data_IF_248339762269
#
_entry.id   IF_248339762269
#
_cell.length_a   1.000
_cell.length_b   1.000
_cell.length_c   1.000
_cell.angle_alpha   90.00
_cell.angle_beta   90.00
_cell.angle_gamma   90.00
#
_symmetry.space_group_name_H-M   'P 1'
#
loop_
_entity.id
_entity.type
_entity.pdbx_description
1 polymer ?
#
# COMPACT_ATOMS: atom_id res chain seq x y z
N UNK A 1 22.19 45.94 -14.23
CA UNK A 1 22.52 47.61 -14.19
C UNK A 1 22.26 47.61 -12.31
N UNK A 2 22.60 47.43 -11.43
CA UNK A 2 23.82 47.57 -10.93
C UNK A 2 23.63 46.82 -9.97
N UNK A 3 25.35 46.67 -9.30
CA UNK A 3 25.87 46.06 -7.65
C UNK A 3 25.97 46.56 -6.82
N UNK A 4 25.27 46.03 -5.78
CA UNK A 4 26.84 46.47 -4.45
C UNK A 4 27.01 45.67 -3.43
N UNK A 5 27.59 45.61 -3.15
CA UNK A 5 27.98 44.47 -1.81
C UNK A 5 28.66 44.91 -0.64
N UNK A 6 29.07 43.83 0.70
CA UNK A 6 29.76 44.22 1.42
C UNK A 6 29.31 43.24 2.37
N UNK A 7 30.10 41.94 2.85
CA UNK A 7 31.45 41.86 3.21
C UNK A 7 31.26 41.34 5.20
N UNK A 8 31.99 40.09 5.29
CA UNK A 8 32.23 39.39 5.99
C UNK A 8 33.15 40.22 7.34
N UNK A 9 32.98 40.13 8.52
CA UNK A 9 34.15 40.00 9.36
C UNK A 9 34.40 38.58 10.75
N UNK A 10 35.27 38.18 11.09
CA UNK A 10 35.70 37.18 12.01
C UNK A 10 36.13 37.13 12.54
N UNK A 11 36.06 36.43 14.31
CA UNK A 11 36.94 36.04 15.33
C UNK A 11 37.35 36.91 16.30
N UNK A 12 37.07 36.22 17.42
CA UNK A 12 37.96 36.23 19.09
C UNK A 12 37.38 35.17 19.31
N UNK A 13 38.48 34.36 20.40
CA UNK A 13 38.42 33.59 21.12
C UNK A 13 39.76 34.09 21.68
N UNK A 14 39.89 33.42 23.24
CA UNK A 14 40.13 32.55 24.22
C UNK A 14 39.15 32.10 25.72
N UNK A 15 39.01 31.48 26.44
CA UNK A 15 39.28 29.92 27.23
C UNK A 15 39.85 30.69 28.68
N UNK A 16 40.34 29.75 29.68
CA UNK A 16 39.85 28.69 30.11
C UNK A 16 39.20 28.25 31.08
N UNK A 17 38.81 26.50 31.70
CA UNK A 17 39.06 26.08 33.08
C UNK A 17 37.55 25.68 33.74
N UNK A 18 37.38 24.30 34.30
CA UNK A 18 38.03 23.73 35.00
C UNK A 18 37.29 22.06 34.95
N UNK A 19 38.16 20.89 35.61
CA UNK A 19 38.31 19.44 35.40
C UNK A 19 37.62 18.82 36.70
N UNK A 20 37.47 17.50 36.75
CA UNK A 20 37.53 16.62 37.10
C UNK A 20 36.13 15.62 37.13
N UNK A 21 36.47 14.05 36.47
CA UNK A 21 37.36 13.37 36.75
C UNK A 21 36.74 11.69 36.94
N UNK A 22 37.64 10.90 36.19
CA UNK A 22 38.10 9.46 36.49
C UNK A 22 36.68 8.58 36.17
N UNK A 23 36.88 7.69 35.56
CA UNK A 23 38.25 6.42 35.50
C UNK A 23 37.14 4.79 34.13
N UNK A 24 37.74 4.94 33.37
CA UNK A 24 38.07 3.87 32.43
C UNK A 24 38.63 2.49 33.28
N UNK A 25 38.73 1.29 32.53
CA UNK A 25 39.90 1.41 31.85
C UNK A 25 39.43 0.05 30.29
N UNK A 26 39.60 0.75 29.47
CA UNK A 26 40.91 0.77 28.41
C UNK A 26 41.29 -0.89 27.95
N UNK A 27 40.79 -0.66 26.87
CA UNK A 27 42.31 -0.96 25.63
C UNK A 27 42.55 -2.38 24.98
N UNK A 28 42.62 -2.89 23.69
CA UNK A 28 43.44 -2.47 22.59
C UNK A 28 43.98 -3.70 21.44
N UNK A 29 43.67 -3.00 19.99
CA UNK A 29 44.36 -3.19 18.97
C UNK A 29 45.51 -4.64 18.82
N UNK A 30 44.25 -5.12 17.21
CA UNK A 30 45.32 -5.05 16.04
C UNK A 30 44.60 -5.34 14.84
N UNK A 31 45.21 -4.86 13.61
CA UNK A 31 44.41 -5.26 12.46
C UNK A 31 45.50 -5.88 11.61
N UNK A 32 44.72 -7.26 10.72
CA UNK A 32 45.87 -7.03 9.93
C UNK A 32 44.72 -7.83 8.39
N UNK A 33 44.55 -7.31 7.48
CA UNK A 33 43.89 -8.39 6.14
C UNK A 33 42.32 -8.01 5.56
N UNK A 34 42.54 -6.65 4.98
CA UNK A 34 41.53 -6.53 3.60
C UNK A 34 42.25 -7.53 2.54
N UNK A 35 41.30 -7.58 1.41
CA UNK A 35 40.00 -7.04 0.69
C UNK A 35 38.91 -7.02 0.24
N UNK A 36 37.91 -6.41 0.69
CA UNK A 36 37.27 -5.82 -0.42
C UNK A 36 36.32 -6.27 -1.53
N UNK A 37 35.14 -5.92 -0.25
CA UNK A 37 33.45 -5.94 -1.50
C UNK A 37 32.59 -5.20 -0.51
N UNK A 38 32.27 -4.28 -1.34
CA UNK A 38 31.82 -3.31 -1.19
C UNK A 38 30.63 -2.74 -0.55
N UNK A 39 30.23 -2.12 0.56
CA UNK A 39 29.00 -1.88 1.69
C UNK A 39 27.97 -0.87 0.69
N UNK A 40 26.65 -1.19 0.87
CA UNK A 40 25.22 -0.61 0.27
C UNK A 40 25.56 0.56 0.92
N UNK A 41 25.52 1.68 -0.61
CA UNK A 41 25.35 2.97 0.19
C UNK A 41 23.95 3.73 0.10
N UNK A 42 23.59 4.15 0.68
CA UNK A 42 22.59 5.07 0.81
C UNK A 42 21.37 5.61 -1.06
N UNK A 43 20.55 5.54 -0.89
CA UNK A 43 19.68 5.95 -1.76
C UNK A 43 19.76 7.49 -0.90
N UNK A 44 20.06 8.20 -1.79
CA UNK A 44 20.05 10.11 -2.10
C UNK A 44 19.28 10.52 -2.97
N UNK A 45 17.99 11.43 -2.92
CA UNK A 45 17.61 11.82 -3.71
C UNK A 45 18.37 12.31 -4.77
N UNK A 46 18.05 11.74 -6.03
CA UNK A 46 18.83 11.77 -7.38
C UNK A 46 19.13 14.10 -8.24
N UNK A 47 20.34 13.57 -8.03
CA UNK A 47 20.50 15.08 -8.71
C UNK A 47 19.72 15.72 -9.99
N UNK A 48 19.63 16.51 -10.18
CA UNK A 48 18.59 17.19 -11.43
C UNK A 48 19.75 16.68 -12.79
N UNK A 49 19.06 15.96 -13.48
CA UNK A 49 20.07 15.90 -15.01
C UNK A 49 21.05 15.11 -15.14
N UNK A 50 21.02 13.78 -14.72
CA UNK A 50 21.99 12.47 -14.45
C UNK A 50 21.63 11.60 -15.40
N UNK A 51 22.16 10.78 -16.16
CA UNK A 51 22.50 9.38 -16.80
C UNK A 51 23.21 8.66 -15.87
N UNK A 52 22.58 8.25 -14.54
CA UNK A 52 23.21 7.04 -13.52
C UNK A 52 23.24 5.84 -13.98
N UNK A 53 24.46 5.17 -14.91
CA UNK A 53 24.72 3.81 -15.23
C UNK A 53 24.95 3.10 -14.13
N UNK A 54 23.43 2.06 -13.97
CA UNK A 54 24.11 1.19 -12.99
C UNK A 54 23.87 0.07 -14.36
N UNK A 55 24.77 -0.99 -14.44
CA UNK A 55 24.46 -2.13 -15.82
C UNK A 55 23.12 -3.12 -15.89
N UNK A 56 22.86 -2.74 -14.55
CA UNK A 56 21.67 -3.53 -14.46
C UNK A 56 20.16 -3.09 -14.38
N UNK A 57 19.75 -1.65 -15.14
CA UNK A 57 18.63 -1.01 -15.01
C UNK A 57 18.69 0.03 -15.53
N UNK A 58 18.58 0.86 -16.71
CA UNK A 58 18.38 1.88 -17.07
C UNK A 58 17.09 2.80 -17.08
N UNK A 59 17.06 3.58 -16.29
CA UNK A 59 15.86 3.99 -16.11
C UNK A 59 15.98 6.01 -16.06
N UNK A 60 15.42 6.22 -17.48
CA UNK A 60 16.06 7.67 -17.80
C UNK A 60 14.82 8.23 -17.16
N UNK A 61 15.17 9.33 -16.18
CA UNK A 61 14.48 10.45 -15.02
C UNK A 61 14.79 11.48 -15.57
N UNK A 62 14.13 12.10 -16.07
CA UNK A 62 13.98 13.53 -16.73
C UNK A 62 13.72 14.37 -15.49
N UNK A 63 14.83 15.35 -15.25
CA UNK A 63 15.05 16.26 -14.34
C UNK A 63 13.49 17.11 -14.39
N UNK A 64 12.54 17.37 -14.83
CA UNK A 64 11.16 17.73 -15.07
C UNK A 64 10.61 17.19 -15.88
N UNK A 65 9.38 18.27 -16.25
CA UNK A 65 8.43 18.04 -17.73
C UNK A 65 8.71 18.57 -18.84
N UNK A 66 10.11 18.86 -19.14
CA UNK A 66 10.57 19.61 -20.38
C UNK A 66 11.50 18.62 -20.93
N UNK A 67 11.42 18.31 -22.35
CA UNK A 67 12.18 17.29 -22.76
C UNK A 67 12.31 15.88 -22.58
N UNK A 68 10.96 15.28 -22.03
CA UNK A 68 10.58 14.00 -21.57
C UNK A 68 10.22 13.54 -22.40
N UNK A 69 10.13 13.94 -23.59
CA UNK A 69 9.31 13.27 -24.90
C UNK A 69 10.73 12.82 -25.46
N UNK A 70 11.96 13.80 -25.16
CA UNK A 70 13.01 12.91 -26.07
C UNK A 70 14.19 12.10 -25.23
N UNK A 71 13.27 11.52 -24.04
CA UNK A 71 14.05 10.93 -23.08
C UNK A 71 14.11 8.89 -23.73
N UNK A 72 15.48 8.85 -23.29
CA UNK A 72 15.14 7.00 -23.89
C UNK A 72 14.87 6.19 -23.25
N UNK A 73 14.30 5.07 -23.90
CA UNK A 73 14.12 3.31 -23.29
C UNK A 73 14.98 2.40 -23.11
N UNK A 74 15.12 1.43 -22.72
CA UNK A 74 15.95 0.44 -23.43
C UNK A 74 14.90 -0.41 -24.25
N UNK A 75 15.81 -1.22 -24.94
CA UNK A 75 14.83 -2.05 -26.26
C UNK A 75 14.07 -3.27 -25.42
N UNK A 76 12.95 -3.77 -26.50
CA UNK A 76 12.19 -4.52 -25.95
C UNK A 76 13.04 -5.44 -25.37
N UNK A 77 14.10 -6.38 -26.11
CA UNK A 77 14.38 -7.51 -25.29
C UNK A 77 15.40 -7.00 -24.32
N UNK A 78 15.52 -6.20 -23.61
CA UNK A 78 16.42 -5.50 -22.60
C UNK A 78 15.51 -5.25 -21.74
N UNK A 79 14.45 -4.61 -21.53
CA UNK A 79 13.25 -4.81 -20.84
C UNK A 79 12.36 -5.79 -20.46
N UNK A 80 12.41 -7.26 -21.10
CA UNK A 80 12.27 -8.03 -21.01
C UNK A 80 13.10 -9.42 -19.92
N UNK A 81 14.64 -8.85 -20.76
CA UNK A 81 15.57 -9.73 -19.45
C UNK A 81 15.52 -8.90 -18.28
N UNK A 82 15.28 -7.52 -18.08
CA UNK A 82 15.33 -7.19 -16.91
C UNK A 82 13.75 -7.29 -16.05
N UNK A 83 12.96 -7.76 -16.66
CA UNK A 83 11.78 -8.17 -15.98
C UNK A 83 12.03 -10.09 -15.50
N UNK A 84 12.76 -10.53 -16.15
CA UNK A 84 13.15 -12.04 -15.92
C UNK A 84 14.29 -11.84 -14.73
N UNK A 85 15.48 -11.11 -14.80
CA UNK A 85 16.38 -10.53 -13.52
C UNK A 85 14.85 -10.09 -12.01
N UNK A 86 13.79 -9.31 -12.17
CA UNK A 86 13.30 -9.27 -10.83
C UNK A 86 12.75 -10.30 -10.48
N UNK A 87 12.27 -11.48 -10.96
CA UNK A 87 10.89 -12.80 -11.38
C UNK A 87 11.83 -13.26 -9.64
N UNK A 88 12.87 -13.53 -9.39
CA UNK A 88 13.14 -14.39 -8.62
C UNK A 88 13.23 -13.30 -7.23
N UNK A 89 13.51 -11.90 -7.48
CA UNK A 89 13.07 -10.98 -6.32
C UNK A 89 11.69 -10.89 -5.88
N UNK A 90 11.21 -10.87 -6.96
CA UNK A 90 9.75 -10.38 -6.42
C UNK A 90 8.89 -11.75 -6.09
N UNK A 91 9.47 -13.00 -6.35
CA UNK A 91 8.72 -14.27 -5.59
C UNK A 91 9.25 -14.52 -4.36
N UNK A 92 10.54 -14.07 -3.94
CA UNK A 92 11.42 -14.07 -2.33
C UNK A 92 10.53 -12.93 -1.86
N UNK A 93 9.87 -12.38 -2.34
CA UNK A 93 9.56 -10.64 -1.23
C UNK A 93 7.89 -10.44 -1.53
N UNK A 94 7.36 -11.86 -2.09
CA UNK A 94 5.74 -11.44 -2.15
C UNK A 94 4.87 -10.97 -1.50
N UNK A 95 5.22 -11.60 0.15
CA UNK A 95 4.43 -11.09 1.35
C UNK A 95 4.88 -9.96 1.75
N UNK A 96 5.23 -8.99 1.45
CA UNK A 96 5.80 -7.42 1.56
C UNK A 96 5.26 -6.50 0.54
N UNK A 97 4.83 -7.54 -0.58
CA UNK A 97 4.64 -6.36 -1.81
C UNK A 97 2.92 -6.04 -1.62
N UNK A 98 3.09 -4.91 -1.83
CA UNK A 98 1.17 -4.85 -1.76
C UNK A 98 0.74 -4.76 -3.45
N UNK A 99 1.56 -4.18 -3.96
CA UNK A 99 0.98 -3.75 -5.47
C UNK A 99 3.14 -3.84 -6.39
N UNK A 100 2.61 -3.70 -7.72
CA UNK A 100 3.72 -3.50 -8.23
C UNK A 100 3.22 -2.65 -9.48
N UNK A 101 3.80 -1.07 -9.30
CA UNK A 101 3.57 -0.12 -10.42
C UNK A 101 4.33 -0.92 -12.21
N UNK A 102 3.81 -0.94 -13.11
CA UNK A 102 4.37 -1.04 -14.27
C UNK A 102 5.44 -0.10 -14.72
N UNK A 103 6.54 -0.02 -14.25
CA UNK A 103 7.71 0.81 -14.89
C UNK A 103 8.75 0.50 -16.30
N UNK A 104 9.68 0.87 -16.26
CA UNK A 104 10.51 0.26 -17.86
C UNK A 104 9.85 0.84 -18.89
N UNK A 105 8.67 1.61 -19.52
CA UNK A 105 8.62 2.01 -20.92
C UNK A 105 8.44 3.81 -20.62
N UNK A 106 9.00 4.25 -21.32
CA UNK A 106 9.26 6.27 -21.41
C UNK A 106 9.75 6.59 -20.04
N UNK A 107 9.84 7.95 -19.99
CA UNK A 107 10.33 8.74 -18.91
C UNK A 107 9.13 8.32 -17.84
N UNK A 108 10.32 8.56 -16.65
CA UNK A 108 9.83 7.93 -15.23
C UNK A 108 8.89 6.49 -15.48
N UNK A 109 9.02 5.49 -15.96
CA UNK A 109 8.49 4.70 -16.66
C UNK A 109 6.68 4.23 -16.51
N UNK A 110 6.51 5.36 -17.31
CA UNK A 110 4.86 5.63 -16.95
C UNK A 110 4.17 5.20 -18.54
N UNK A 111 4.61 5.05 -19.48
CA UNK A 111 4.20 3.91 -20.41
C UNK A 111 3.85 5.43 -21.89
N UNK A 112 3.79 6.69 -21.57
CA UNK A 112 3.26 7.08 -22.52
C UNK A 112 4.64 8.18 -23.26
N UNK A 113 5.42 7.63 -23.70
CA UNK A 113 6.55 8.10 -24.29
C UNK A 113 7.59 6.85 -24.31
N UNK A 114 8.05 6.44 -25.66
CA UNK A 114 9.45 5.90 -26.12
C UNK A 114 10.09 5.90 -26.98
N UNK A 115 11.20 5.31 -27.35
CA UNK A 115 12.33 5.92 -27.74
C UNK A 115 12.70 4.63 -28.84
N UNK A 116 12.04 3.27 -28.15
CA UNK A 116 11.88 1.96 -28.80
C UNK A 116 10.25 1.80 -29.19
N UNK A 117 9.94 2.31 -29.12
CA UNK A 117 8.17 1.80 -29.56
C UNK A 117 7.18 1.00 -28.92
N UNK A 118 7.47 0.87 -27.53
CA UNK A 118 7.38 0.11 -26.71
C UNK A 118 5.79 0.74 -26.28
N UNK A 119 5.54 1.87 -26.14
CA UNK A 119 4.13 2.01 -25.96
C UNK A 119 3.20 1.28 -27.48
N UNK A 120 3.43 1.04 -28.76
CA UNK A 120 2.84 -0.03 -29.31
C UNK A 120 2.03 -1.22 -28.71
N UNK A 121 1.23 -1.22 -29.57
CA UNK A 121 -0.01 -2.47 -28.89
C UNK A 121 1.07 -4.05 -28.78
N UNK A 122 1.83 -4.17 -29.85
CA UNK A 122 2.53 -5.37 -29.28
C UNK A 122 3.28 -5.45 -28.54
N UNK A 123 4.22 -4.50 -28.56
CA UNK A 123 5.54 -4.61 -26.97
C UNK A 123 5.09 -3.79 -25.60
N UNK A 124 3.53 -3.60 -25.81
CA UNK A 124 3.25 -3.45 -24.44
C UNK A 124 2.44 -4.31 -23.67
N UNK A 125 2.06 -5.33 -24.91
CA UNK A 125 1.45 -6.38 -24.76
C UNK A 125 2.25 -7.44 -23.96
N UNK A 126 3.53 -7.79 -24.33
CA UNK A 126 4.85 -7.80 -24.22
C UNK A 126 5.17 -8.43 -22.97
N UNK A 127 5.40 -6.87 -22.75
CA UNK A 127 5.85 -6.91 -21.49
C UNK A 127 4.84 -6.46 -20.40
N UNK A 128 3.36 -6.46 -20.46
CA UNK A 128 2.51 -6.29 -19.65
C UNK A 128 2.32 -8.10 -18.80
N UNK A 129 2.82 -8.91 -20.30
CA UNK A 129 2.28 -10.18 -19.90
C UNK A 129 3.68 -10.55 -19.47
N UNK A 130 4.86 -10.78 -19.28
CA UNK A 130 6.28 -10.82 -18.87
C UNK A 130 5.89 -10.16 -17.52
N UNK A 131 5.86 -9.04 -17.24
CA UNK A 131 5.16 -8.50 -15.95
C UNK A 131 4.55 -9.57 -14.96
N UNK A 132 3.31 -10.12 -15.50
CA UNK A 132 2.38 -10.46 -14.74
C UNK A 132 2.97 -12.38 -14.67
N UNK A 133 3.68 -12.35 -15.24
CA UNK A 133 4.40 -13.91 -15.38
C UNK A 133 5.55 -13.89 -14.35
N UNK A 134 6.14 -12.50 -13.95
CA UNK A 134 7.08 -12.46 -12.99
C UNK A 134 6.41 -12.06 -11.22
N UNK A 135 5.22 -11.47 -11.65
CA UNK A 135 4.70 -10.61 -10.22
C UNK A 135 3.70 -11.91 -9.48
N UNK A 136 4.23 -12.71 -8.51
CA UNK A 136 3.49 -13.57 -7.41
C UNK A 136 2.01 -13.49 -7.74
N UNK A 137 1.53 -14.76 -7.66
CA UNK A 137 -0.03 -15.05 -7.83
C UNK A 137 -0.62 -14.57 -6.51
N UNK A 138 -1.63 -13.99 -7.10
CA UNK A 138 -2.58 -12.90 -6.21
C UNK A 138 -2.23 -11.81 -5.64
N UNK A 139 -0.84 -11.23 -6.33
CA UNK A 139 -0.32 -9.95 -6.40
C UNK A 139 -0.86 -9.08 -7.81
N UNK A 140 -1.09 -7.30 -7.45
CA UNK A 140 -1.44 -6.61 -8.65
C UNK A 140 -0.24 -5.63 -8.95
N UNK A 141 -0.33 -5.52 -10.51
CA UNK A 141 -0.17 -4.86 -11.17
C UNK A 141 -0.49 -3.55 -11.54
N UNK A 142 -0.06 -2.52 -11.51
CA UNK A 142 -0.65 -1.21 -11.97
C UNK A 142 -0.03 0.10 -12.72
N UNK A 143 -0.78 0.12 -13.73
CA UNK A 143 -0.55 1.04 -14.82
C UNK A 143 -1.58 2.20 -14.76
N UNK A 144 -0.54 3.44 -15.88
CA UNK A 144 -1.39 5.15 -15.49
C UNK A 144 -2.52 4.49 -16.68
N UNK A 145 -2.65 4.47 -17.68
CA UNK A 145 -3.51 4.53 -18.21
C UNK A 145 -4.54 3.74 -19.12
N UNK A 146 -5.75 3.91 -18.81
CA UNK A 146 -7.03 3.61 -18.75
C UNK A 146 -7.49 2.54 -20.44
N UNK A 147 -6.93 3.72 -21.49
CA UNK A 147 -7.00 3.40 -22.66
C UNK A 147 -5.90 1.72 -22.96
N UNK A 148 -5.18 1.57 -22.17
CA UNK A 148 -4.40 0.60 -22.37
C UNK A 148 -5.30 -1.22 -21.87
N UNK A 149 -5.32 -0.64 -20.52
CA UNK A 149 -6.19 -1.40 -20.23
C UNK A 149 -7.79 -1.91 -20.75
N UNK A 150 -8.20 -1.04 -21.17
CA UNK A 150 -9.41 -1.31 -22.19
C UNK A 150 -9.33 -1.87 -23.33
N UNK A 151 -7.97 -2.04 -23.78
CA UNK A 151 -7.61 -2.78 -25.08
C UNK A 151 -7.07 -4.33 -25.08
N UNK A 152 -7.07 -4.24 -23.45
CA UNK A 152 -6.83 -5.37 -23.52
C UNK A 152 -8.19 -6.14 -22.45
N UNK A 153 -8.84 -5.61 -21.96
CA UNK A 153 -10.25 -6.10 -21.44
C UNK A 153 -11.66 -5.19 -21.96
N UNK A 154 -11.83 -4.99 -22.84
CA UNK A 154 -12.76 -3.67 -23.15
C UNK A 154 -13.71 -3.84 -21.92
N UNK A 155 -13.89 -4.38 -20.83
CA UNK A 155 -15.08 -4.72 -20.03
C UNK A 155 -14.44 -4.57 -19.00
N UNK A 156 -14.59 -4.20 -17.57
CA UNK A 156 -14.07 -4.05 -16.21
C UNK A 156 -13.90 -5.94 -15.97
N UNK A 157 -13.06 -6.77 -15.37
CA UNK A 157 -13.18 -8.08 -15.12
C UNK A 157 -13.73 -8.14 -13.85
N UNK A 158 -14.37 -9.52 -13.45
CA UNK A 158 -15.26 -9.64 -11.85
C UNK A 158 -13.96 -10.14 -11.14
N UNK A 159 -14.45 -9.77 -9.75
CA UNK A 159 -13.32 -9.91 -8.61
C UNK A 159 -13.45 -12.33 -8.93
N UNK A 160 -11.53 -11.69 -8.80
CA UNK A 160 -11.39 -13.67 -8.67
C UNK A 160 -12.05 -14.12 -10.37
N UNK A 161 -12.13 -13.59 -11.25
CA UNK A 161 -12.86 -14.25 -12.18
C UNK A 161 -11.69 -15.32 -13.40
N UNK A 162 -10.59 -15.19 -12.64
CA UNK A 162 -9.49 -15.86 -13.48
C UNK A 162 -8.64 -15.32 -14.06
N UNK A 163 -9.28 -14.15 -14.90
CA UNK A 163 -8.66 -13.23 -16.10
C UNK A 163 -7.02 -12.51 -15.60
N UNK A 164 -6.05 -12.51 -16.59
CA UNK A 164 -5.30 -11.54 -16.31
C UNK A 164 -5.57 -10.27 -15.92
N UNK A 165 -6.23 -9.39 -16.50
CA UNK A 165 -7.16 -8.46 -16.13
C UNK A 165 -7.49 -8.24 -14.98
N UNK A 166 -7.92 -9.22 -13.81
CA UNK A 166 -8.47 -8.85 -12.72
C UNK A 166 -6.90 -8.63 -11.79
N UNK A 167 -6.04 -8.62 -12.50
CA UNK A 167 -4.89 -8.50 -11.66
C UNK A 167 -4.19 -7.45 -11.93
N UNK A 168 -4.59 -6.39 -12.68
CA UNK A 168 -4.14 -5.15 -13.28
C UNK A 168 -5.11 -3.81 -12.82
N UNK A 169 -4.57 -3.57 -11.78
CA UNK A 169 -5.30 -2.23 -11.30
C UNK A 169 -4.54 -0.78 -11.95
N UNK A 170 -5.03 0.36 -11.22
CA UNK A 170 -4.37 1.61 -11.79
C UNK A 170 -3.55 2.17 -10.68
N UNK A 171 -2.72 3.02 -11.50
CA UNK A 171 -1.94 4.33 -10.65
C UNK A 171 -2.23 5.26 -11.50
N UNK A 172 -2.97 6.49 -10.53
CA UNK A 172 -3.35 7.94 -11.39
C UNK A 172 -2.12 8.61 -10.72
N UNK A 173 -1.41 8.54 -11.63
CA UNK A 173 -0.37 10.32 -11.44
C UNK A 173 -0.75 11.42 -12.23
N UNK A 174 -0.91 12.10 -11.36
CA UNK A 174 -1.97 13.74 -11.29
C UNK A 174 -3.30 13.23 -10.83
N UNK A 175 -3.94 12.36 -10.22
CA UNK A 175 -5.02 12.10 -9.63
C UNK A 175 -5.64 13.73 -8.96
N UNK A 176 -6.59 14.45 -9.70
CA UNK A 176 -7.28 15.20 -9.26
C UNK A 176 -7.04 16.47 -9.69
N UNK A 177 -6.14 16.92 -10.77
CA UNK A 177 -4.90 17.69 -11.33
C UNK A 177 -5.69 18.56 -12.19
N UNK A 178 -6.22 17.75 -13.26
CA UNK A 178 -7.24 18.37 -14.30
C UNK A 178 -8.05 17.31 -14.95
N UNK A 179 -9.04 17.86 -15.64
CA UNK A 179 -10.13 17.08 -15.95
C UNK A 179 -9.86 15.71 -16.20
N UNK A 180 -8.07 15.87 -17.07
CA UNK A 180 -7.75 14.51 -18.05
C UNK A 180 -6.84 14.00 -16.88
N UNK A 181 -6.59 14.80 -15.62
CA UNK A 181 -5.66 14.38 -14.89
C UNK A 181 -3.91 14.28 -15.63
N UNK A 182 -3.48 15.19 -15.88
CA UNK A 182 -2.67 15.93 -16.70
C UNK A 182 -1.82 14.29 -17.76
N UNK A 183 -3.41 13.95 -18.63
CA UNK A 183 -3.08 13.23 -19.70
C UNK A 183 -3.40 11.87 -19.20
N UNK A 184 -3.51 11.98 -17.84
CA UNK A 184 -4.03 9.95 -17.83
C UNK A 184 -4.63 9.55 -18.26
N UNK A 185 -6.30 10.20 -18.32
CA UNK A 185 -7.50 10.16 -19.49
C UNK A 185 -7.42 10.97 -20.60
N UNK A 186 -8.15 10.51 -21.47
CA UNK A 186 -8.41 11.43 -22.80
C UNK A 186 -8.89 12.80 -22.32
N UNK A 187 -8.23 13.42 -23.76
CA UNK A 187 -8.77 15.06 -23.85
C UNK A 187 -10.21 14.88 -25.07
N UNK A 188 -10.29 13.87 -25.62
CA UNK A 188 -12.02 13.83 -25.80
C UNK A 188 -13.17 13.67 -24.24
N UNK A 189 -14.11 14.59 -24.21
CA UNK A 189 -14.74 14.09 -23.00
C UNK A 189 -15.87 13.03 -23.37
N UNK A 190 -16.41 12.40 -24.47
CA UNK A 190 -16.70 11.17 -24.25
C UNK A 190 -16.17 9.98 -23.97
N UNK A 191 -14.93 9.96 -24.37
CA UNK A 191 -13.89 8.95 -24.21
C UNK A 191 -13.33 9.22 -22.52
N UNK A 192 -13.19 10.19 -22.26
CA UNK A 192 -12.73 9.76 -21.04
C UNK A 192 -13.63 9.89 -19.76
N UNK A 193 -14.78 9.66 -20.47
CA UNK A 193 -16.16 9.38 -19.32
C UNK A 193 -16.16 7.93 -19.45
N UNK A 194 -15.82 7.01 -20.27
CA UNK A 194 -15.66 5.74 -20.35
C UNK A 194 -14.81 5.18 -19.90
N UNK A 195 -13.20 5.81 -19.68
CA UNK A 195 -11.96 6.01 -19.10
C UNK A 195 -12.68 5.75 -17.85
N UNK A 196 -13.05 6.90 -17.00
CA UNK A 196 -13.19 6.90 -15.71
C UNK A 196 -14.07 6.19 -15.27
N UNK A 197 -15.50 5.69 -16.36
CA UNK A 197 -16.10 4.37 -16.18
C UNK A 197 -16.12 3.51 -15.44
N UNK A 198 -15.22 3.38 -16.23
CA UNK A 198 -14.19 1.53 -16.86
C UNK A 198 -13.70 1.43 -15.45
N UNK A 199 -12.37 2.52 -15.04
CA UNK A 199 -11.55 2.70 -14.12
C UNK A 199 -12.18 2.37 -13.05
N UNK A 200 -13.43 3.44 -12.73
CA UNK A 200 -14.32 3.08 -11.51
C UNK A 200 -15.28 1.90 -11.35
N UNK A 201 -15.19 1.16 -12.25
CA UNK A 201 -15.75 -0.20 -12.19
C UNK A 201 -15.01 -1.30 -11.96
N UNK A 202 -13.21 -1.33 -12.25
CA UNK A 202 -12.47 -1.60 -11.99
C UNK A 202 -12.14 -1.83 -10.51
N UNK A 203 -11.63 -0.27 -9.86
CA UNK A 203 -11.66 -0.35 -8.58
C UNK A 203 -12.59 -1.04 -7.28
N UNK A 204 -13.66 -1.97 -8.07
CA UNK A 204 -13.68 -3.13 -7.05
C UNK A 204 -13.31 -4.43 -7.14
N UNK A 205 -11.89 -4.65 -7.94
CA UNK A 205 -11.75 -6.00 -7.93
C UNK A 205 -9.95 -5.38 -8.25
N UNK A 206 -9.95 -4.43 -8.52
CA UNK A 206 -8.44 -4.34 -8.59
C UNK A 206 -8.09 -2.98 -8.08
N UNK A 207 -6.73 -2.12 -7.22
CA UNK A 207 -6.10 -1.81 -6.55
C UNK A 207 -6.11 0.05 -6.97
N UNK A 208 -6.60 0.70 -7.17
CA UNK A 208 -6.61 2.45 -7.52
C UNK A 208 -5.96 3.29 -6.24
N UNK A 209 -4.87 3.99 -6.96
CA UNK A 209 -3.86 4.63 -5.94
C UNK A 209 -3.53 5.52 -6.82
N UNK A 210 -2.31 6.58 -6.28
CA UNK A 210 -1.85 7.25 -6.97
C UNK A 210 -0.80 8.77 -6.55
N UNK A 211 -0.56 9.95 -7.24
CA UNK A 211 -0.45 10.95 -6.52
C UNK A 211 -1.04 12.22 -6.80
N UNK A 212 -1.24 13.22 -6.13
CA UNK A 212 -1.52 14.89 -7.26
C UNK A 212 0.12 15.48 -7.44
N UNK A 213 -0.61 15.98 -8.62
CA UNK A 213 0.59 16.99 -9.43
C UNK A 213 0.13 18.44 -9.76
N UNK A 214 0.85 18.71 -10.37
CA UNK A 214 0.96 20.42 -10.61
C UNK A 214 -0.35 20.51 -12.49
N UNK A 215 -0.86 21.12 -11.88
CA UNK A 215 -2.86 21.15 -13.08
C UNK A 215 -1.98 21.73 -13.96
N UNK A 216 -0.91 22.94 -13.88
CA UNK A 216 -0.13 23.83 -15.22
C UNK A 216 0.20 23.05 -16.07
N UNK A 217 0.52 21.86 -15.66
CA UNK A 217 1.11 20.80 -16.68
C UNK A 217 -0.23 20.22 -18.02
N UNK A 218 -1.21 20.30 -17.31
CA UNK A 218 -2.13 20.03 -18.45
C UNK A 218 -2.61 21.99 -18.70
N UNK A 219 -3.44 21.35 -20.49
CA UNK A 219 -4.03 22.25 -21.31
C UNK A 219 -5.38 22.98 -20.67
N UNK A 220 -5.44 23.73 -20.30
CA UNK A 220 -6.81 24.60 -19.40
C UNK A 220 -6.90 24.32 -18.26
N UNK A 221 -6.18 24.00 -17.15
CA UNK A 221 -5.95 23.09 -15.83
C UNK A 221 -7.63 23.45 -15.04
N UNK A 222 -8.32 22.27 -15.18
CA UNK A 222 -9.44 22.48 -13.79
C UNK A 222 -9.50 21.52 -12.85
N UNK A 223 -8.34 22.05 -11.75
CA UNK A 223 -8.34 20.85 -10.55
C UNK A 223 -9.83 20.81 -9.64
N UNK A 224 -9.55 19.55 -9.60
CA UNK A 224 -10.55 18.60 -8.54
C UNK A 224 -9.88 18.78 -7.60
N UNK A 225 -9.70 20.18 -6.67
CA UNK A 225 -8.67 20.12 -5.16
C UNK A 225 -9.41 20.28 -3.81
N UNK A 226 -11.09 20.37 -3.77
CA UNK A 226 -11.83 20.76 -3.04
C UNK A 226 -12.37 19.31 -2.28
N UNK A 227 -12.54 19.80 -0.63
CA UNK A 227 -12.78 18.36 0.20
C UNK A 227 -14.10 17.16 -0.68
N UNK A 228 -14.92 18.34 -1.23
CA UNK A 228 -16.06 17.66 -1.74
C UNK A 228 -15.16 17.08 -2.79
N UNK A 229 -14.66 17.03 -3.97
CA UNK A 229 -13.68 16.41 -4.97
C UNK A 229 -12.81 14.82 -3.88
N UNK A 230 -12.08 15.36 -3.53
CA UNK A 230 -11.54 14.01 -2.83
C UNK A 230 -12.37 13.06 -1.99
N UNK A 231 -13.45 13.45 -1.56
CA UNK A 231 -14.22 12.63 -0.98
C UNK A 231 -15.24 12.23 -1.91
N UNK A 232 -15.66 12.41 -2.43
CA UNK A 232 -16.13 11.91 -3.69
C UNK A 232 -15.83 11.10 -4.69
N UNK A 233 -14.36 11.33 -5.01
CA UNK A 233 -13.89 10.61 -6.60
C UNK A 233 -12.80 9.31 -5.22
N UNK A 234 -12.08 9.88 -4.21
CA UNK A 234 -11.65 8.82 -3.37
C UNK A 234 -12.68 7.99 -3.50
N UNK A 235 -13.71 8.16 -3.11
CA UNK A 235 -14.34 6.56 -2.89
C UNK A 235 -14.77 6.20 -4.29
N UNK A 236 -14.96 6.90 -5.36
CA UNK A 236 -15.49 6.69 -7.11
C UNK A 236 -14.59 5.57 -7.33
N UNK A 237 -13.60 5.95 -6.56
CA UNK A 237 -12.33 4.88 -7.51
C UNK A 237 -11.33 4.15 -6.13
N UNK A 238 -12.11 3.75 -5.30
CA UNK A 238 -11.65 2.84 -4.42
C UNK A 238 -10.18 3.13 -4.15
N UNK A 239 -10.08 4.80 -3.41
CA UNK A 239 -8.69 5.14 -3.32
C UNK A 239 -8.23 4.68 -2.10
N UNK A 240 -6.65 3.76 -2.32
CA UNK A 240 -5.85 2.72 -1.57
C UNK A 240 -4.89 3.62 -0.91
N UNK A 241 -4.18 3.85 -1.71
CA UNK A 241 -2.75 4.94 -1.39
C UNK A 241 -2.77 5.89 -2.01
N UNK A 242 -2.34 7.00 -1.83
CA UNK A 242 -1.98 8.67 -2.09
C UNK A 242 -0.94 8.82 -1.87
N UNK A 243 -0.13 9.15 -2.47
CA UNK A 243 1.40 9.92 -2.11
C UNK A 243 1.37 11.36 -1.36
N UNK A 244 1.54 11.38 -0.13
CA UNK A 244 1.91 12.18 1.16
C UNK A 244 2.55 13.81 0.74
N UNK A 245 3.76 13.40 0.40
CA UNK A 245 4.85 14.19 0.04
C UNK A 245 4.42 15.31 -0.91
N UNK A 246 3.72 14.72 -2.57
CA UNK A 246 4.02 15.43 -3.77
C UNK A 246 2.91 16.47 -4.21
N UNK A 247 3.25 17.23 -4.99
CA UNK A 247 2.44 18.58 -5.04
C UNK A 247 1.10 18.81 -3.65
N UNK A 248 1.71 19.42 -2.43
CA UNK A 248 0.54 19.36 -1.08
C UNK A 248 -0.18 20.51 -1.49
N UNK A 249 0.50 21.74 -1.94
CA UNK A 249 -0.41 23.29 -1.65
C UNK A 249 -1.39 22.68 -2.39
N UNK A 250 -2.32 22.24 -3.35
CA UNK A 250 -3.45 22.70 -4.08
C UNK A 250 -4.30 21.66 -3.48
N UNK A 251 -4.02 21.09 -3.18
CA UNK A 251 -4.76 19.19 -2.47
C UNK A 251 -4.81 19.18 -1.50
N UNK A 252 -3.56 18.69 -0.43
CA UNK A 252 -3.01 18.19 0.65
C UNK A 252 -3.80 19.10 1.94
N UNK A 253 -2.94 20.46 1.62
CA UNK A 253 -3.07 21.76 2.25
C UNK A 253 -4.28 22.35 2.28
N UNK A 254 -5.07 21.97 1.24
CA UNK A 254 -6.33 22.84 0.93
C UNK A 254 -7.59 21.86 1.98
N UNK A 255 -7.30 20.71 2.02
CA UNK A 255 -8.14 19.57 2.54
C UNK A 255 -8.00 19.94 4.14
N UNK A 256 -6.70 20.07 4.61
CA UNK A 256 -6.21 20.29 5.86
C UNK A 256 -7.24 21.51 6.18
N UNK A 257 -7.11 22.35 5.26
CA UNK A 257 -7.47 23.71 5.54
C UNK A 257 -9.03 23.84 5.54
N UNK A 258 -9.73 23.16 4.98
CA UNK A 258 -11.08 22.63 4.76
C UNK A 258 -11.83 21.32 6.02
N UNK A 259 -10.89 20.99 6.90
CA UNK A 259 -11.14 20.08 7.87
C UNK A 259 -10.95 18.59 7.43
N UNK A 260 -11.09 17.91 5.99
CA UNK A 260 -11.56 16.76 5.49
C UNK A 260 -10.30 15.93 5.97
N UNK A 261 -9.31 16.74 6.02
CA UNK A 261 -8.18 15.27 5.61
C UNK A 261 -7.80 14.29 6.53
N UNK A 262 -8.63 14.30 7.64
CA UNK A 262 -8.20 13.21 8.72
C UNK A 262 -9.78 12.21 8.39
N UNK A 263 -10.95 12.87 7.67
CA UNK A 263 -11.55 11.76 6.93
C UNK A 263 -11.01 11.22 5.63
N UNK A 264 -10.57 11.89 4.89
CA UNK A 264 -9.56 11.41 4.06
C UNK A 264 -8.31 10.04 4.00
N UNK A 265 -7.67 10.16 5.07
CA UNK A 265 -6.45 9.40 5.55
C UNK A 265 -7.59 8.49 6.61
N UNK A 266 -8.50 8.30 7.19
CA UNK A 266 -9.15 7.20 7.53
C UNK A 266 -10.06 6.16 6.52
N UNK A 267 -10.40 7.04 5.14
CA UNK A 267 -11.18 6.48 4.05
C UNK A 267 -10.19 5.71 3.50
N UNK A 268 -9.34 6.10 2.75
CA UNK A 268 -8.50 5.27 1.88
C UNK A 268 -7.97 3.83 2.68
N UNK A 269 -8.31 2.81 1.45
CA UNK A 269 -8.09 1.64 1.41
C UNK A 269 -9.45 1.21 2.20
N UNK A 270 -9.00 -0.10 2.91
CA UNK A 270 -10.15 -0.90 3.56
C UNK A 270 -9.66 -0.19 5.11
N UNK A 271 -11.20 -0.41 6.03
CA UNK A 271 -11.26 0.38 7.33
C UNK A 271 -12.16 -0.48 7.98
N UNK A 272 -12.38 -1.17 8.51
CA UNK A 272 -13.13 -2.71 8.81
C UNK A 272 -12.83 -2.68 10.69
N UNK A 273 -14.71 -1.88 10.46
CA UNK A 273 -15.13 -1.65 12.12
C UNK A 273 -15.80 -3.01 12.60
N UNK A 274 -15.43 -3.59 13.38
CA UNK A 274 -16.42 -4.34 13.83
C UNK A 274 -17.84 -4.31 14.91
N UNK A 275 -18.85 -4.76 14.49
CA UNK A 275 -19.72 -4.05 14.79
C UNK A 275 -20.69 -4.98 15.74
N UNK A 276 -20.31 -6.37 15.54
CA UNK A 276 -20.72 -7.18 16.88
C UNK A 276 -20.18 -8.81 16.57
N UNK A 277 -19.58 -9.08 17.50
CA UNK A 277 -19.08 -10.70 17.67
C UNK A 277 -20.26 -11.00 18.81
N UNK A 278 -20.85 -12.46 18.55
CA UNK A 278 -20.99 -13.38 18.58
C UNK A 278 -20.95 -14.72 19.05
N UNK A 279 -20.91 -15.56 20.08
CA UNK A 279 -20.38 -17.04 20.02
C UNK A 279 -21.09 -17.64 21.24
N UNK A 280 -20.87 -19.26 20.85
CA UNK A 280 -21.49 -20.07 22.14
C UNK A 280 -20.67 -19.62 23.41
N UNK A 281 -21.71 -19.16 24.78
CA UNK A 281 -21.44 -18.99 25.84
C UNK A 281 -19.95 -20.30 26.34
N UNK A 282 -20.41 -21.28 26.05
CA UNK A 282 -19.78 -22.62 26.72
C UNK A 282 -19.61 -23.85 25.69
N UNK A 283 -17.95 -24.11 25.41
CA UNK A 283 -18.23 -25.11 24.44
C UNK A 283 -16.84 -25.98 25.17
N UNK A 284 -16.90 -27.63 25.04
CA UNK A 284 -16.61 -28.51 25.72
C UNK A 284 -14.77 -28.43 25.04
N UNK A 285 -13.77 -28.91 25.04
CA UNK A 285 -12.53 -29.04 24.53
C UNK A 285 -12.87 -30.41 23.59
N UNK A 286 -12.01 -30.01 22.32
CA UNK A 286 -12.46 -30.76 21.15
C UNK A 286 -13.78 -30.76 20.53
N UNK A 287 -14.86 -29.62 20.79
CA UNK A 287 -15.81 -29.62 20.28
C UNK A 287 -15.86 -28.41 19.66
N UNK A 288 -16.54 -28.34 19.10
CA UNK A 288 -17.40 -27.05 18.63
C UNK A 288 -18.09 -26.06 19.17
N UNK A 289 -17.90 -24.69 19.00
CA UNK A 289 -19.04 -23.73 18.95
C UNK A 289 -19.75 -23.12 18.18
N UNK A 290 -20.54 -21.93 17.64
CA UNK A 290 -20.84 -21.12 17.18
C UNK A 290 -20.22 -20.01 17.35
N UNK A 291 -20.16 -19.46 16.23
CA UNK A 291 -19.57 -18.26 15.74
C UNK A 291 -20.28 -17.02 14.50
N UNK A 292 -20.55 -15.80 15.13
CA UNK A 292 -21.58 -14.44 14.49
C UNK A 292 -20.56 -13.53 14.39
N UNK A 293 -20.10 -13.05 13.14
CA UNK A 293 -19.21 -11.98 13.25
C UNK A 293 -19.72 -10.65 12.59
N UNK A 294 -20.21 -9.47 12.77
CA UNK A 294 -20.83 -8.68 11.95
C UNK A 294 -19.75 -7.47 11.61
N UNK A 295 -19.13 -7.09 10.64
CA UNK A 295 -18.06 -5.80 10.08
C UNK A 295 -18.43 -5.36 9.12
N UNK A 296 -18.28 -4.19 9.09
CA UNK A 296 -18.40 -3.13 8.34
C UNK A 296 -16.97 -2.39 7.74
N UNK A 297 -17.48 -2.46 6.45
CA UNK A 297 -16.17 -1.71 5.57
C UNK A 297 -16.42 -0.04 5.61
N UNK A 298 -15.58 1.30 6.35
CA UNK A 298 -15.76 2.08 6.39
C UNK A 298 -15.00 2.49 5.35
N UNK A 299 -14.18 1.71 4.90
CA UNK A 299 -13.05 2.53 3.68
C UNK A 299 -13.23 2.61 2.56
N UNK A 300 -13.02 2.88 1.98
CA UNK A 300 -13.44 3.51 0.00
C UNK A 300 -12.60 2.02 -0.50
N UNK A 301 -12.03 1.08 -0.32
CA UNK A 301 -11.75 0.00 -1.13
C UNK A 301 -11.79 -1.52 -0.27
N UNK A 302 -11.66 -2.36 -0.84
CA UNK A 302 -11.77 -3.65 -0.08
C UNK A 302 -10.26 -4.35 -0.31
N UNK A 303 -10.25 -5.53 1.13
CA UNK A 303 -8.87 -5.93 0.96
C UNK A 303 -8.39 -6.05 0.09
N UNK A 304 -7.50 -6.32 -0.84
CA UNK A 304 -6.86 -7.34 -2.31
C UNK A 304 -6.05 -8.22 -1.86
N UNK A 305 -5.21 -8.12 -0.91
CA UNK A 305 -4.01 -9.23 -0.35
C UNK A 305 -4.74 -9.52 0.50
N UNK A 306 -4.57 -11.21 0.61
CA UNK A 306 -5.19 -12.04 1.72
C UNK A 306 -5.18 -12.06 3.39
N UNK A 307 -5.77 -11.43 4.42
CA UNK A 307 -5.86 -11.20 5.54
C UNK A 307 -6.57 -12.88 6.10
N UNK A 308 -5.82 -13.48 7.30
CA UNK A 308 -6.06 -14.51 8.09
C UNK A 308 -7.12 -13.71 9.25
N UNK A 309 -8.21 -14.54 9.35
CA UNK A 309 -8.92 -14.54 11.00
C UNK A 309 -8.85 -15.29 12.20
N UNK A 310 -8.81 -15.05 12.93
CA UNK A 310 -8.48 -16.14 14.15
C UNK A 310 -9.17 -15.34 15.55
N UNK A 311 -9.84 -16.74 15.97
CA UNK A 311 -9.89 -16.18 17.46
C UNK A 311 -8.83 -16.51 17.84
N UNK A 312 -8.53 -15.47 19.12
CA UNK A 312 -7.59 -16.17 20.57
C UNK A 312 -8.47 -16.01 21.64
N UNK A 313 -8.57 -17.00 22.21
CA UNK A 313 -8.88 -17.31 23.57
C UNK A 313 -7.88 -17.34 24.61
N UNK A 314 -7.62 -16.10 25.24
CA UNK A 314 -6.99 -15.59 26.65
C UNK A 314 -6.92 -16.29 28.18
N UNK A 315 -6.46 -17.57 28.29
CA UNK A 315 -7.12 -18.41 30.00
C UNK A 315 -6.88 -17.19 30.86
N UNK A 316 -8.30 -16.62 31.63
CA UNK A 316 -7.76 -16.12 32.95
C UNK A 316 -7.21 -16.15 33.88
N UNK A 317 -7.17 -17.68 34.21
CA UNK A 317 -6.01 -18.09 35.39
C UNK A 317 -4.82 -17.76 35.02
N UNK A 318 -4.39 -18.54 33.61
CA UNK A 318 -2.89 -18.36 33.31
C UNK A 318 -2.12 -17.75 32.37
N UNK A 319 -3.43 -16.52 31.80
CA UNK A 319 -2.80 -16.17 30.42
C UNK A 319 -2.48 -17.09 29.02
N UNK A 320 -2.73 -18.02 29.37
CA UNK A 320 -2.35 -18.86 28.31
C UNK A 320 -3.46 -18.64 26.54
N UNK A 321 -2.63 -18.51 25.73
CA UNK A 321 -3.41 -18.40 24.14
C UNK A 321 -3.78 -19.98 23.83
N UNK A 322 -5.02 -20.00 23.21
CA UNK A 322 -5.38 -20.81 22.55
C UNK A 322 -5.67 -19.81 20.99
N UNK A 323 -4.98 -20.38 19.78
CA UNK A 323 -5.67 -19.37 18.43
C UNK A 323 -6.37 -20.54 17.60
N UNK A 324 -7.29 -19.65 17.37
CA UNK A 324 -8.43 -21.14 16.46
C UNK A 324 -8.01 -20.19 15.20
N UNK A 325 -7.67 -20.75 13.95
CA UNK A 325 -8.28 -19.89 12.83
C UNK A 325 -9.60 -20.34 12.23
N UNK A 326 -10.44 -19.09 11.54
CA UNK A 326 -11.98 -19.01 10.99
C UNK A 326 -11.44 -19.25 9.15
N UNK A 327 -11.11 -20.59 8.85
CA UNK A 327 -10.70 -20.53 7.68
C UNK A 327 -11.89 -20.26 6.40
N UNK A 328 -13.31 -20.01 6.88
CA UNK A 328 -14.15 -20.20 5.90
C UNK A 328 -14.59 -19.03 6.03
N UNK A 329 -13.51 -17.87 6.75
CA UNK A 329 -13.92 -15.99 6.64
C UNK A 329 -12.35 -15.39 5.65
N UNK A 330 -13.15 -14.87 4.87
CA UNK A 330 -11.92 -14.12 3.95
C UNK A 330 -12.53 -12.44 3.90
N UNK A 331 -11.49 -11.57 4.57
CA UNK A 331 -11.60 -10.33 4.86
C UNK A 331 -12.01 -9.55 3.68
N UNK A 332 -11.43 -10.37 2.26
CA UNK A 332 -11.13 -9.42 1.22
C UNK A 332 -13.03 -9.39 0.70
N UNK A 333 -13.91 -9.76 1.27
CA UNK A 333 -15.40 -10.50 0.73
C UNK A 333 -15.66 -9.34 1.39
N UNK A 334 -15.40 -8.12 2.65
CA UNK A 334 -15.88 -7.19 3.20
C UNK A 334 -15.89 -5.71 2.36
N UNK A 335 -16.69 -5.53 1.68
CA UNK A 335 -16.81 -4.59 0.35
C UNK A 335 -16.78 -3.16 1.17
N UNK A 336 -16.43 -2.30 0.55
CA UNK A 336 -16.74 -0.78 1.21
C UNK A 336 -18.13 -0.31 1.39
N UNK A 337 -18.19 0.47 1.99
CA UNK A 337 -19.64 0.69 2.48
C UNK A 337 -20.45 -0.13 2.72
N UNK A 338 -19.83 -1.76 3.25
CA UNK A 338 -20.93 -2.65 3.14
C UNK A 338 -20.92 -2.91 5.21
N UNK A 339 -22.07 -3.45 5.11
CA UNK A 339 -21.58 -4.34 6.69
C UNK A 339 -21.99 -6.08 5.82
N UNK A 340 -20.81 -6.54 6.61
CA UNK A 340 -20.82 -8.16 6.22
C UNK A 340 -21.51 -8.51 7.40
N UNK A 341 -22.18 -9.55 7.21
CA UNK A 341 -22.42 -10.73 8.27
C UNK A 341 -21.99 -12.05 7.95
N UNK A 342 -20.95 -12.98 8.79
CA UNK A 342 -19.96 -13.62 8.75
C UNK A 342 -20.69 -14.58 10.03
N UNK A 343 -20.99 -16.27 9.35
CA UNK A 343 -20.81 -17.33 11.00
C UNK A 343 -19.91 -18.12 10.39
N UNK A 344 -19.49 -18.86 11.50
CA UNK A 344 -18.19 -19.82 11.25
C UNK A 344 -18.38 -20.57 12.87
N UNK A 345 -17.80 -21.59 11.66
CA UNK A 345 -17.79 -22.71 13.31
C UNK A 345 -16.28 -22.56 14.31
N UNK A 346 -16.61 -22.58 15.57
CA UNK A 346 -14.95 -22.23 16.42
C UNK A 346 -14.79 -23.32 17.00
N UNK A 347 -13.94 -24.00 16.40
CA UNK A 347 -13.23 -25.54 16.98
C UNK A 347 -12.21 -25.37 17.97
N UNK A 348 -12.56 -25.60 19.22
CA UNK A 348 -11.50 -25.64 20.24
C UNK A 348 -10.58 -26.87 20.49
N UNK A 349 -9.61 -26.83 20.77
CA UNK A 349 -9.19 -27.80 20.46
C UNK A 349 -9.06 -28.79 21.53
N UNK A 350 -8.73 -30.06 21.18
CA UNK A 350 -8.86 -30.95 22.56
C UNK A 350 -7.53 -30.70 23.51
N UNK A 351 -7.75 -30.90 24.72
CA UNK A 351 -6.98 -30.47 26.01
C UNK A 351 -6.53 -29.37 26.17
N UNK A 352 -7.57 -28.03 25.45
CA UNK A 352 -7.81 -27.44 25.94
C UNK A 352 -8.31 -26.73 27.59
N UNK A 353 -7.72 -26.18 28.31
CA UNK A 353 -7.90 -26.29 29.98
C UNK A 353 -9.19 -25.63 29.59
N UNK A 354 -10.26 -26.40 31.09
CA UNK A 354 -11.33 -26.11 31.18
C UNK A 354 -11.44 -25.02 32.38
N UNK A 355 -12.24 -23.40 31.78
CA UNK A 355 -11.83 -22.34 32.26
C UNK A 355 -12.80 -21.31 31.69
N UNK A 356 -12.55 -19.97 31.88
CA UNK A 356 -12.72 -19.03 31.45
C UNK A 356 -11.85 -18.11 30.34
N UNK A 357 -11.93 -17.79 29.36
CA UNK A 357 -11.27 -17.37 28.51
C UNK A 357 -11.63 -16.03 27.72
N UNK A 358 -10.79 -14.93 27.81
CA UNK A 358 -11.16 -13.82 27.35
C UNK A 358 -11.07 -13.76 25.59
N UNK A 359 -12.07 -12.84 25.04
CA UNK A 359 -11.85 -14.19 23.42
C UNK A 359 -11.45 -12.17 22.85
N UNK A 360 -10.44 -12.95 22.34
CA UNK A 360 -10.10 -11.90 21.28
C UNK A 360 -9.93 -12.10 19.73
N UNK A 361 -10.43 -10.69 18.50
CA UNK A 361 -9.91 -11.35 17.00
C UNK A 361 -8.80 -10.52 16.70
N UNK A 362 -8.15 -11.13 16.05
CA UNK A 362 -6.91 -11.26 15.31
C UNK A 362 -7.11 -11.62 13.98
N UNK A 363 -6.27 -10.33 13.42
CA UNK A 363 -6.67 -10.23 11.46
C UNK A 363 -5.32 -10.13 11.10
N UNK A 364 -4.24 -11.41 11.34
CA UNK A 364 -2.65 -11.05 10.84
C UNK A 364 -2.82 -11.44 9.46
N UNK A 365 -1.26 -11.00 8.67
CA UNK A 365 -1.38 -11.38 7.31
C UNK A 365 -1.53 -12.42 6.85
N UNK A 366 -1.97 -12.82 5.58
CA UNK A 366 -2.05 -13.89 4.98
C UNK A 366 -1.14 -15.00 4.41
N UNK A 367 0.15 -14.21 4.36
CA UNK A 367 1.67 -14.70 4.10
C UNK A 367 1.99 -15.44 5.60
N UNK A 368 2.57 -16.59 5.65
CA UNK A 368 2.81 -17.18 6.46
C UNK A 368 4.21 -16.70 7.69
N UNK A 369 4.92 -16.39 6.38
CA UNK A 369 5.73 -15.34 6.86
C UNK A 369 5.65 -13.98 7.83
N UNK A 370 4.57 -13.81 7.77
CA UNK A 370 4.55 -12.11 8.22
C UNK A 370 3.03 -12.55 9.04
N UNK A 371 2.39 -13.82 9.26
CA UNK A 371 1.12 -13.80 10.08
C UNK A 371 1.89 -14.05 12.16
N UNK A 372 2.94 -14.30 12.14
CA UNK A 372 3.61 -14.01 13.43
C UNK A 372 3.79 -12.29 14.11
N UNK A 373 4.09 -11.83 13.09
CA UNK A 373 4.47 -10.31 13.04
C UNK A 373 3.28 -9.73 13.30
N UNK A 374 2.98 -8.92 14.17
CA UNK A 374 1.59 -8.01 14.43
C UNK A 374 1.79 -6.83 13.84
N UNK A 375 3.19 -6.20 13.63
CA UNK A 375 2.80 -4.68 12.58
C UNK A 375 1.61 -5.55 11.37
N UNK A 376 1.95 -5.71 11.07
CA UNK A 376 0.99 -6.54 9.56
C UNK A 376 -0.09 -6.99 10.07
N UNK A 377 -0.80 -7.11 11.77
CA UNK A 377 -2.36 -7.59 12.17
C UNK A 377 -3.28 -6.22 11.55
N UNK A 378 -4.32 -6.58 10.64
CA UNK A 378 -5.44 -5.17 10.35
C UNK A 378 -6.09 -5.25 12.07
N UNK A 379 -5.52 -3.85 12.45
CA UNK A 379 -6.27 -3.55 13.21
C UNK A 379 -7.86 -3.26 13.07
N UNK A 380 -9.04 -3.32 14.01
CA UNK A 380 -10.28 -2.97 14.07
C UNK A 380 -10.51 -1.15 14.07
N UNK A 381 -11.06 -0.66 13.54
CA UNK A 381 -11.50 0.80 13.56
C UNK A 381 -12.56 1.01 14.87
N UNK A 382 -12.52 -0.09 15.76
CA UNK A 382 -13.17 0.17 17.18
C UNK A 382 -12.26 0.82 17.92
N UNK A 383 -12.98 1.89 18.97
CA UNK A 383 -12.03 2.68 19.85
C UNK A 383 -12.09 1.67 21.01
N UNK A 384 -10.83 1.65 22.24
CA UNK A 384 -10.93 1.26 23.48
C UNK A 384 -12.56 1.64 24.08
N UNK A 385 -13.01 0.74 25.00
CA UNK A 385 -14.30 0.95 25.39
C UNK A 385 -13.82 0.16 26.59
N UNK A 386 -13.65 0.86 28.08
CA UNK A 386 -13.11 0.11 29.05
C UNK A 386 -14.12 -0.28 29.84
N UNK A 387 -15.40 0.38 29.77
CA UNK A 387 -16.62 -0.12 30.63
C UNK A 387 -17.44 -1.88 30.32
N UNK A 388 -16.99 -2.36 28.78
CA UNK A 388 -17.37 -3.30 27.94
C UNK A 388 -15.58 -4.38 27.95
N UNK A 389 -14.69 -3.94 28.42
CA UNK A 389 -13.55 -4.42 28.80
C UNK A 389 -12.59 -4.50 27.09
N UNK A 390 -12.91 -3.73 25.81
CA UNK A 390 -12.49 -3.72 24.76
C UNK A 390 -11.51 -3.06 24.75
N UNK A 391 -10.73 -3.30 23.63
CA UNK A 391 -9.35 -2.76 23.67
C UNK A 391 -8.22 -3.50 22.39
N UNK A 392 -7.35 -2.64 21.49
CA UNK A 392 -6.44 -3.59 21.11
C UNK A 392 -5.09 -3.57 21.90
N UNK A 393 -4.95 -4.87 21.67
CA UNK A 393 -3.86 -5.67 22.65
C UNK A 393 -2.32 -5.74 21.22
N UNK A 394 -1.73 -4.82 21.58
CA UNK A 394 -0.21 -4.74 20.70
C UNK A 394 0.41 -5.96 20.53
N UNK A 395 0.68 -6.62 21.91
CA UNK A 395 1.62 -7.31 21.95
C UNK A 395 1.06 -8.68 20.63
N UNK A 396 0.01 -8.95 21.21
CA UNK A 396 -1.21 -10.12 20.23
C UNK A 396 -1.39 -9.54 19.02
N UNK A 397 -1.18 -8.70 18.23
CA UNK A 397 -2.03 -7.88 17.45
C UNK A 397 -3.63 -8.31 17.39
N UNK A 398 -4.13 -7.67 18.14
CA UNK A 398 -5.82 -8.45 18.53
C UNK A 398 -6.48 -7.57 19.19
N UNK A 399 -7.21 -7.62 18.61
CA UNK A 399 -9.08 -6.99 19.47
C UNK A 399 -9.51 -7.57 20.53
N UNK A 400 -9.43 -7.40 22.13
CA UNK A 400 -10.26 -7.88 22.65
C UNK A 400 -11.80 -7.43 22.61
N UNK A 401 -12.80 -8.23 22.82
CA UNK A 401 -14.05 -8.45 22.33
C UNK A 401 -15.26 -7.42 23.07
N UNK A 402 -14.30 -7.89 24.73
CA UNK A 402 -14.81 -7.97 25.78
C UNK A 402 -16.11 -8.76 25.97
N UNK A 403 -15.69 -10.47 25.52
CA UNK A 403 -16.69 -11.30 26.13
C UNK A 403 -15.71 -12.34 26.71
N UNK A 404 -16.52 -13.27 27.43
CA UNK A 404 -16.37 -14.95 27.73
C UNK A 404 -16.79 -16.18 27.20
N UNK A 405 -15.56 -16.68 26.86
CA UNK A 405 -15.90 -18.36 26.47
C UNK A 405 -16.09 -19.37 27.69
N UNK A 406 -16.61 -19.76 28.03
CA UNK A 406 -16.18 -21.21 29.11
C UNK A 406 -15.88 -22.50 28.46
N UNK A 407 -14.75 -22.83 28.77
CA UNK A 407 -14.25 -24.23 28.05
C UNK A 407 -14.67 -25.24 29.46
N UNK A 408 -15.22 -26.32 28.83
CA UNK A 408 -15.23 -27.41 29.48
C UNK A 408 -14.69 -28.48 29.26
#
# INVERSE_FOLDING_TARGET
MDASAGQCAVRGRPSPGLCAGAAGPACRWRAAGQPAGRRVRRLRQGAPGGTETDPALHLQLPGGETGYQAAQDAPLARVLQHVGQLKPVLAANADVIAYLQAGFVGAWGEWHTSSNQLTLPEARTRIRDALLAALPEGRFLQLRYPPYLMAWAPQAPRWQDGSKAARIGVHNDCFLASSTDVGTYSEDAPTRRRERDYVAALAAVAPFGGETCNPADAVDPTPRGDCEDILREGRQFGLTYLNDTYYRKLFHARWEAQGCMAQVRRSMGYRFELAALRHSATVAAGRSGELALTVSNRGWARAFNPRAVHVLLSHRPTGALVRIPLASIDPRDWLPGTTSKVNARLAVPAGTPAGAYDVLLALPDGAAALAGDVRYSVRPANAADGARSQGWDEALGAFRVGTTLRIQ
#
